data_IF_135843865798
#
_entry.id   IF_135843865798
#
_cell.length_a   1.000
_cell.length_b   1.000
_cell.length_c   1.000
_cell.angle_alpha   90.00
_cell.angle_beta   90.00
_cell.angle_gamma   90.00
#
_symmetry.space_group_name_H-M   'P 1'
#
loop_
_entity.id
_entity.type
_entity.pdbx_description
1 polymer ?
#
# COMPACT_ATOMS: atom_id res chain seq x y z
N UNK A 1 45.54 53.44 -37.67
CA UNK A 1 45.24 51.62 -37.66
C UNK A 1 44.10 51.37 -36.56
N UNK A 2 43.26 51.13 -36.87
CA UNK A 2 42.34 50.50 -36.11
C UNK A 2 41.98 49.51 -36.24
N UNK A 3 42.26 48.30 -35.23
CA UNK A 3 41.62 47.06 -35.33
C UNK A 3 40.05 47.02 -34.41
N UNK A 4 39.10 46.22 -35.08
CA UNK A 4 37.94 46.32 -34.39
C UNK A 4 38.72 44.71 -33.72
N UNK A 5 38.15 44.37 -32.11
CA UNK A 5 38.04 42.88 -31.72
C UNK A 5 36.66 42.62 -31.78
N UNK A 6 35.92 42.06 -32.57
CA UNK A 6 34.80 41.50 -32.61
C UNK A 6 34.27 40.42 -31.33
N UNK A 7 33.85 40.54 -30.25
CA UNK A 7 33.26 39.84 -29.58
C UNK A 7 32.03 39.30 -29.71
N UNK A 8 32.19 37.96 -30.29
CA UNK A 8 31.10 37.32 -30.32
C UNK A 8 30.92 36.57 -28.81
N UNK A 9 29.60 36.90 -28.33
CA UNK A 9 28.69 36.88 -27.23
C UNK A 9 27.86 35.40 -27.94
N UNK A 10 28.22 33.90 -27.34
CA UNK A 10 27.74 33.19 -27.35
C UNK A 10 26.73 32.61 -26.69
N UNK A 11 25.11 33.25 -26.96
CA UNK A 11 24.33 32.99 -26.18
C UNK A 11 23.99 31.39 -26.15
N UNK A 12 24.26 30.21 -24.84
CA UNK A 12 23.82 29.21 -24.47
C UNK A 12 22.18 29.51 -24.35
N UNK A 13 21.33 29.25 -25.24
CA UNK A 13 20.26 28.81 -24.80
C UNK A 13 19.97 27.59 -23.99
N UNK A 14 19.76 27.74 -23.00
CA UNK A 14 19.65 26.86 -22.34
C UNK A 14 17.97 26.26 -21.85
N UNK A 15 17.47 25.65 -22.84
CA UNK A 15 16.39 25.05 -23.44
C UNK A 15 15.75 24.13 -22.29
N UNK A 16 14.79 24.90 -21.11
CA UNK A 16 14.89 24.45 -19.81
C UNK A 16 12.94 23.99 -20.02
N UNK A 17 12.61 23.74 -20.94
CA UNK A 17 11.41 23.14 -20.42
C UNK A 17 11.00 21.54 -19.99
N UNK A 18 11.92 20.31 -19.83
CA UNK A 18 12.11 19.44 -19.26
C UNK A 18 12.05 19.01 -17.74
N UNK A 19 11.85 20.44 -17.34
CA UNK A 19 12.09 19.89 -15.45
C UNK A 19 10.60 20.35 -15.13
N UNK A 20 9.74 20.92 -16.30
CA UNK A 20 8.23 20.56 -15.34
C UNK A 20 7.33 19.77 -16.18
N UNK A 21 7.86 18.68 -16.36
CA UNK A 21 7.22 17.43 -17.06
C UNK A 21 7.33 16.30 -15.50
N UNK A 22 8.13 16.51 -14.53
CA UNK A 22 8.40 15.14 -13.79
C UNK A 22 6.96 15.42 -12.65
N UNK A 23 6.07 16.52 -11.95
CA UNK A 23 5.37 16.73 -11.16
C UNK A 23 4.51 15.99 -10.97
N UNK A 24 3.36 15.21 -12.12
CA UNK A 24 2.41 14.65 -12.33
C UNK A 24 1.93 13.41 -12.34
N UNK A 25 2.65 12.39 -11.25
CA UNK A 25 2.72 11.43 -11.06
C UNK A 25 2.04 11.20 -9.84
N UNK A 26 1.33 12.51 -9.30
CA UNK A 26 0.66 12.28 -7.67
C UNK A 26 -0.26 11.38 -8.24
N UNK A 27 -0.93 10.40 -7.39
CA UNK A 27 -1.96 9.82 -7.61
C UNK A 27 -3.06 10.42 -6.85
N UNK A 28 -3.55 11.19 -7.96
CA UNK A 28 -4.95 11.93 -7.52
C UNK A 28 -5.65 11.07 -7.71
N UNK A 29 -6.31 10.57 -6.13
CA UNK A 29 -7.21 9.48 -5.87
C UNK A 29 -8.48 10.49 -5.29
N UNK A 30 -8.97 11.23 -6.48
CA UNK A 30 -10.05 12.05 -6.12
C UNK A 30 -10.95 11.53 -4.61
N UNK A 31 -10.91 10.43 -3.95
CA UNK A 31 -12.25 9.76 -2.91
C UNK A 31 -11.94 11.20 -1.57
N UNK A 32 -12.98 11.54 -1.66
CA UNK A 32 -13.81 12.62 -0.89
C UNK A 32 -14.12 11.52 0.89
N UNK A 33 -13.54 10.47 0.60
CA UNK A 33 -14.35 9.52 1.60
C UNK A 33 -12.90 9.95 3.17
N UNK A 34 -13.69 9.94 4.35
CA UNK A 34 -12.18 9.74 5.17
C UNK A 34 -12.00 8.76 5.82
N UNK A 35 -11.15 8.12 5.47
CA UNK A 35 -10.84 6.79 6.57
C UNK A 35 -11.00 7.44 7.88
N UNK A 36 -11.48 6.36 9.30
CA UNK A 36 -11.24 6.49 10.50
C UNK A 36 -9.43 6.67 11.06
N UNK A 37 -8.93 7.54 11.58
CA UNK A 37 -7.70 7.34 11.96
C UNK A 37 -7.15 6.60 13.12
N UNK A 38 -6.20 5.30 13.03
CA UNK A 38 -6.34 4.19 14.30
C UNK A 38 -5.73 5.25 15.59
N UNK A 39 -6.75 4.49 16.31
CA UNK A 39 -6.66 5.28 17.80
C UNK A 39 -6.24 4.25 18.82
N UNK A 40 -6.16 4.93 20.10
CA UNK A 40 -5.58 3.61 20.94
C UNK A 40 -6.57 2.20 21.15
N UNK A 41 -8.00 2.60 20.94
CA UNK A 41 -9.15 1.18 21.08
C UNK A 41 -8.28 0.29 19.77
N UNK A 42 -7.88 0.90 19.01
CA UNK A 42 -7.49 -0.40 17.50
C UNK A 42 -6.52 -1.69 18.14
N UNK A 43 -6.80 -2.67 17.72
CA UNK A 43 -5.96 -3.68 17.98
C UNK A 43 -4.94 -3.92 17.02
N UNK A 44 -3.60 -3.87 17.11
CA UNK A 44 -2.39 -3.66 16.24
C UNK A 44 -1.78 -5.42 16.37
N UNK A 45 -1.75 -5.90 15.06
CA UNK A 45 -0.98 -7.20 14.76
C UNK A 45 0.21 -6.85 13.89
N UNK A 46 1.56 -7.42 14.36
CA UNK A 46 2.68 -7.79 13.56
C UNK A 46 3.29 -9.09 13.44
N UNK A 47 3.67 -8.83 11.63
CA UNK A 47 3.82 -10.35 11.61
C UNK A 47 4.44 -10.31 10.12
N UNK A 48 4.96 -11.28 9.53
CA UNK A 48 5.27 -11.49 8.04
C UNK A 48 4.31 -12.03 7.59
N UNK A 49 4.08 -11.27 5.81
CA UNK A 49 3.82 -11.25 4.70
C UNK A 49 4.04 -12.14 3.95
N UNK A 50 4.08 -13.59 3.03
CA UNK A 50 4.37 -13.73 1.97
C UNK A 50 3.25 -13.19 1.07
N UNK A 51 3.32 -12.75 -0.03
CA UNK A 51 2.65 -12.47 -1.32
C UNK A 51 3.16 -12.92 -2.32
N UNK A 52 2.18 -13.80 -2.94
CA UNK A 52 2.83 -14.31 -3.96
C UNK A 52 1.34 -14.30 -5.57
N UNK A 53 2.13 -14.07 -6.44
CA UNK A 53 0.99 -13.81 -7.77
C UNK A 53 2.41 -14.58 -9.16
N UNK A 54 1.69 -14.70 -10.04
CA UNK A 54 2.52 -15.17 -11.06
C UNK A 54 3.49 -14.66 -11.56
N UNK A 55 3.74 -13.42 -11.35
CA UNK A 55 4.81 -12.52 -12.26
C UNK A 55 5.76 -11.81 -10.48
N UNK A 56 5.18 -12.54 -9.45
CA UNK A 56 5.99 -11.61 -8.22
C UNK A 56 5.70 -12.67 -7.43
N UNK A 57 7.11 -12.53 -6.81
CA UNK A 57 6.74 -13.45 -4.81
C UNK A 57 7.90 -12.51 -4.23
N UNK A 58 6.91 -11.99 -2.70
CA UNK A 58 7.33 -11.40 -1.96
C UNK A 58 7.60 -11.44 -0.58
N UNK A 59 8.30 -11.25 0.09
CA UNK A 59 8.16 -11.76 1.89
C UNK A 59 8.59 -10.59 2.46
N UNK A 60 7.75 -10.05 3.13
CA UNK A 60 8.06 -8.72 3.76
C UNK A 60 7.53 -8.70 5.49
N UNK A 61 7.56 -7.53 6.10
CA UNK A 61 6.71 -7.05 7.30
C UNK A 61 5.25 -6.83 7.03
N UNK A 62 4.57 -7.23 7.72
CA UNK A 62 3.21 -6.73 8.03
C UNK A 62 3.00 -6.20 9.07
N UNK A 63 1.82 -4.55 9.49
CA UNK A 63 1.03 -4.27 10.53
C UNK A 63 -0.20 -4.14 10.05
N UNK A 64 -0.64 -5.09 10.92
CA UNK A 64 -2.63 -4.67 11.11
C UNK A 64 -3.34 -4.07 11.91
N UNK A 65 -3.91 -3.27 11.52
CA UNK A 65 -4.77 -2.61 12.95
C UNK A 65 -5.99 -2.79 12.03
N UNK A 66 -6.80 -2.81 13.24
CA UNK A 66 -8.64 -3.00 13.19
C UNK A 66 -8.95 -2.62 14.13
N UNK A 67 -10.39 -1.96 14.16
CA UNK A 67 -11.30 -1.43 14.94
C UNK A 67 -12.47 -2.33 15.10
N UNK A 68 -13.10 -2.21 16.60
CA UNK A 68 -14.37 -3.21 16.55
C UNK A 68 -15.37 -2.63 16.04
N UNK A 69 -15.39 -1.32 14.99
CA UNK A 69 -16.47 -1.11 14.05
C UNK A 69 -16.15 -1.57 12.80
N UNK A 70 -15.12 -1.85 12.68
CA UNK A 70 -14.64 -2.73 11.72
C UNK A 70 -14.13 -1.78 10.36
N UNK A 71 -13.18 -0.74 10.95
CA UNK A 71 -12.37 -0.12 10.41
C UNK A 71 -10.72 -1.42 10.18
N UNK A 72 -10.37 -1.17 9.22
CA UNK A 72 -8.82 -1.81 8.81
C UNK A 72 -7.90 -1.10 8.05
N UNK A 73 -6.65 -1.05 8.48
CA UNK A 73 -5.72 -0.95 8.17
C UNK A 73 -4.73 -2.15 7.67
N UNK A 74 -3.91 -2.21 6.87
CA UNK A 74 -2.68 -3.09 6.56
C UNK A 74 -1.56 -2.43 6.00
N UNK A 75 -0.46 -2.40 6.41
CA UNK A 75 0.59 -1.79 5.49
C UNK A 75 1.93 -2.92 5.64
N UNK A 76 2.37 -3.44 4.22
CA UNK A 76 2.91 -4.09 3.96
C UNK A 76 4.16 -3.50 3.51
N UNK A 77 5.15 -3.82 4.04
CA UNK A 77 6.76 -3.20 3.97
C UNK A 77 8.08 -4.43 3.81
N UNK A 78 8.97 -4.10 3.02
CA UNK A 78 10.08 -4.91 2.91
C UNK A 78 11.03 -4.22 3.05
N UNK A 79 11.36 -4.14 4.26
CA UNK A 79 12.49 -3.92 5.13
C UNK A 79 12.13 -2.43 5.91
N UNK A 80 13.22 -1.99 7.05
CA UNK A 80 12.66 -0.39 7.09
C UNK A 80 12.84 0.16 5.87
N UNK A 81 11.35 1.19 6.04
CA UNK A 81 11.38 2.36 4.98
C UNK A 81 10.91 2.37 4.07
N UNK A 82 10.97 0.74 3.48
CA UNK A 82 10.16 0.42 1.76
C UNK A 82 8.70 0.04 2.09
N UNK A 83 8.15 0.93 2.07
CA UNK A 83 6.53 0.39 1.66
C UNK A 83 5.78 -0.11 0.71
N UNK A 84 5.39 -1.45 0.45
CA UNK A 84 5.50 -1.98 -0.71
C UNK A 84 3.93 -1.75 -1.21
N UNK A 85 2.63 -1.69 0.02
CA UNK A 85 1.48 -1.49 -0.49
C UNK A 85 0.60 -0.62 1.20
N UNK A 86 -0.41 -0.19 1.35
CA UNK A 86 -1.19 0.28 2.24
C UNK A 86 -2.34 -0.37 1.94
N UNK A 87 -3.41 -0.57 2.96
CA UNK A 87 -4.65 -0.93 2.59
C UNK A 87 -5.70 0.04 3.23
N UNK A 88 -6.36 0.79 3.18
CA UNK A 88 -7.30 1.43 4.39
C UNK A 88 -8.53 0.69 3.95
N UNK A 89 -9.11 0.34 5.01
CA UNK A 89 -11.19 -0.16 4.24
C UNK A 89 -11.47 -0.02 5.68
N UNK A 90 -13.23 0.69 5.32
CA UNK A 90 -14.51 0.09 6.37
C UNK A 90 -15.89 -0.80 5.42
N UNK A 91 -16.39 -0.51 6.31
CA UNK A 91 -17.43 -1.15 5.68
C UNK A 91 -17.76 -0.71 4.47
N UNK A 92 -17.99 0.13 3.99
CA UNK A 92 -18.17 1.02 2.26
C UNK A 92 -17.34 1.39 1.21
N UNK A 93 -15.97 1.60 1.65
CA UNK A 93 -15.06 2.38 0.93
C UNK A 93 -13.67 1.75 1.32
N UNK A 94 -12.61 1.74 0.74
CA UNK A 94 -11.35 1.00 0.83
C UNK A 94 -10.37 2.31 -0.27
N UNK A 95 -9.37 1.89 0.35
CA UNK A 95 -7.88 2.56 -0.52
C UNK A 95 -7.17 2.01 -0.47
N UNK A 96 -6.58 1.58 -1.74
CA UNK A 96 -5.28 0.85 -1.66
C UNK A 96 -3.99 2.01 -2.57
N UNK A 97 -2.79 1.78 -1.33
CA UNK A 97 -2.02 2.74 -1.85
C UNK A 97 -0.65 1.96 -2.13
N UNK A 98 0.71 1.65 -2.88
CA UNK A 98 1.66 1.38 -3.15
C UNK A 98 2.10 0.65 -4.49
N UNK A 99 3.44 0.42 -4.76
CA UNK A 99 3.95 -0.21 -5.89
C UNK A 99 3.46 -1.52 -6.18
N UNK A 100 3.08 -2.71 -5.29
CA UNK A 100 2.37 -3.71 -5.19
C UNK A 100 0.77 -3.45 -5.73
N UNK A 101 0.28 -2.27 -5.65
CA UNK A 101 -0.98 -2.56 -6.11
C UNK A 101 -1.21 -2.19 -8.25
N UNK A 102 0.09 -1.59 -7.92
CA UNK A 102 0.51 -1.30 -9.43
C UNK A 102 -0.60 0.37 -9.96
N UNK A 103 -1.59 0.69 -9.44
CA UNK A 103 -1.86 2.09 -9.48
C UNK A 103 -2.64 1.84 -8.27
N UNK A 104 -2.43 3.21 -7.52
CA UNK A 104 -3.28 3.76 -6.77
C UNK A 104 -4.75 3.77 -6.82
N UNK A 105 -5.75 3.06 -5.68
CA UNK A 105 -6.92 2.95 -5.98
C UNK A 105 -8.11 3.45 -4.85
N UNK A 106 -8.88 4.07 -4.90
CA UNK A 106 -9.54 4.58 -4.09
C UNK A 106 -11.07 4.78 -4.01
N UNK A 107 -12.22 4.33 -3.51
CA UNK A 107 -13.86 4.04 -3.22
C UNK A 107 -14.42 3.42 -2.98
N UNK A 108 -15.62 2.69 -3.38
CA UNK A 108 -16.69 1.87 -2.74
C UNK A 108 -16.23 0.13 -3.44
N UNK A 109 -16.40 -0.61 -2.47
CA UNK A 109 -15.63 -1.82 -2.28
C UNK A 109 -16.38 -2.47 -3.56
N UNK A 110 -17.66 -2.17 -3.75
CA UNK A 110 -18.01 -3.10 -4.69
C UNK A 110 -17.60 -3.02 -6.17
N UNK A 111 -16.89 -1.43 -6.33
CA UNK A 111 -16.43 -0.88 -7.98
C UNK A 111 -14.63 -1.44 -7.51
N UNK A 112 -14.59 -1.92 -6.61
CA UNK A 112 -12.78 -2.27 -6.86
C UNK A 112 -12.39 -3.02 -7.69
N UNK A 113 -11.28 -2.92 -8.49
CA UNK A 113 -10.62 -3.44 -10.09
C UNK A 113 -10.43 -4.66 -9.46
N UNK A 114 -10.57 -6.32 -10.34
CA UNK A 114 -10.87 -7.24 -9.91
C UNK A 114 -9.34 -7.46 -9.47
N UNK A 115 -8.18 -7.09 -10.03
CA UNK A 115 -6.75 -7.01 -9.40
C UNK A 115 -6.55 -6.62 -8.13
N UNK A 116 -7.37 -5.97 -7.36
CA UNK A 116 -7.11 -5.25 -5.73
C UNK A 116 -8.00 -6.08 -5.37
N UNK A 117 -9.18 -6.94 -5.27
CA UNK A 117 -9.82 -8.05 -4.92
C UNK A 117 -9.41 -8.82 -3.26
N UNK A 118 -8.52 -9.13 -3.92
CA UNK A 118 -8.00 -10.18 -3.03
C UNK A 118 -6.68 -9.22 -1.66
N UNK A 119 -6.49 -8.60 -2.05
CA UNK A 119 -6.01 -7.77 -0.83
C UNK A 119 -7.34 -6.71 0.03
N UNK A 120 -8.54 -6.69 -0.36
CA UNK A 120 -9.16 -6.46 -0.04
C UNK A 120 -10.30 -7.49 0.94
N UNK A 121 -9.80 -8.88 0.13
CA UNK A 121 -10.83 -9.80 1.38
C UNK A 121 -9.90 -10.35 2.61
N UNK A 122 -8.79 -9.18 2.63
CA UNK A 122 -7.79 -9.90 3.57
C UNK A 122 -8.43 -9.79 4.75
N UNK A 123 -9.25 -8.33 4.71
CA UNK A 123 -10.27 -7.95 6.27
C UNK A 123 -10.38 -9.06 6.91
N UNK A 124 -11.31 -9.42 6.17
CA UNK A 124 -12.33 -10.52 7.04
C UNK A 124 -12.16 -11.60 7.07
N UNK A 125 -10.76 -11.86 6.00
CA UNK A 125 -9.77 -13.14 6.94
C UNK A 125 -8.87 -13.18 7.79
N UNK A 126 -8.54 -11.44 8.02
CA UNK A 126 -7.39 -12.22 9.11
C UNK A 126 -7.95 -11.49 10.30
N UNK A 127 -9.02 -10.52 10.19
CA UNK A 127 -10.05 -10.51 11.51
C UNK A 127 -10.56 -11.33 12.17
N UNK A 128 -11.53 -12.48 11.48
CA UNK A 128 -11.57 -13.54 11.74
C UNK A 128 -10.34 -14.42 12.42
N UNK A 129 -9.52 -14.43 12.11
CA UNK A 129 -8.53 -15.33 12.23
C UNK A 129 -7.92 -14.67 13.48
N UNK A 130 -7.80 -13.47 13.78
CA UNK A 130 -7.25 -12.75 14.86
C UNK A 130 -8.21 -12.95 15.97
N UNK A 131 -9.58 -12.84 15.70
CA UNK A 131 -10.77 -12.97 16.71
C UNK A 131 -10.64 -14.48 17.23
N UNK A 132 -10.53 -15.54 16.82
CA UNK A 132 -10.24 -16.93 17.35
C UNK A 132 -9.23 -17.21 18.06
N UNK A 133 -7.97 -16.06 17.77
CA UNK A 133 -6.48 -16.54 18.08
C UNK A 133 -6.80 -16.26 19.71
N UNK A 134 -7.54 -17.39 20.64
CA UNK A 134 -7.08 -17.43 22.08
C UNK A 134 -6.06 -16.81 22.69
N UNK A 135 -5.90 -15.52 23.64
CA UNK A 135 -4.95 -15.12 24.33
C UNK A 135 -4.24 -15.67 25.59
N UNK A 136 -4.35 -17.42 25.77
CA UNK A 136 -4.41 -18.08 26.82
C UNK A 136 -3.64 -19.18 25.91
N UNK A 137 -2.00 -19.01 25.18
CA UNK A 137 -1.60 -20.02 25.08
C UNK A 137 -0.05 -19.20 25.14
N UNK A 138 0.61 -19.74 26.33
CA UNK A 138 2.30 -19.39 26.19
C UNK A 138 2.71 -20.17 25.36
N UNK A 139 2.26 -20.83 24.31
CA UNK A 139 3.24 -21.65 23.13
C UNK A 139 2.96 -20.80 21.79
N UNK A 140 4.02 -20.99 21.60
CA UNK A 140 4.83 -20.81 19.80
C UNK A 140 4.58 -20.81 18.87
N UNK A 141 3.01 -21.08 18.86
CA UNK A 141 2.26 -20.92 18.25
C UNK A 141 2.06 -20.23 16.81
N UNK A 142 2.90 -19.55 16.27
CA UNK A 142 2.73 -19.16 14.97
C UNK A 142 1.16 -19.08 14.27
N UNK A 143 0.52 -18.28 14.52
CA UNK A 143 -0.91 -17.97 13.72
C UNK A 143 -0.30 -17.35 12.31
N UNK A 144 -0.78 -18.79 11.88
CA UNK A 144 -0.78 -18.84 10.11
C UNK A 144 -2.16 -18.79 9.56
N UNK A 145 -1.98 -17.47 8.55
CA UNK A 145 -3.18 -17.06 7.70
C UNK A 145 -3.40 -17.47 6.57
N UNK A 146 -3.76 -18.62 5.77
CA UNK A 146 -3.56 -18.66 4.41
C UNK A 146 -4.58 -18.03 3.53
N UNK A 147 -4.31 -16.76 2.26
CA UNK A 147 -5.91 -16.83 1.67
C UNK A 147 -5.57 -16.40 0.20
N UNK A 148 -6.27 -17.31 -0.42
CA UNK A 148 -6.27 -17.86 -1.95
C UNK A 148 -7.24 -16.90 -2.75
N UNK A 149 -6.65 -15.77 -3.90
CA UNK A 149 -8.12 -15.05 -4.49
C UNK A 149 -7.66 -15.10 -6.01
N UNK A 150 -8.08 -16.00 -6.44
CA UNK A 150 -7.78 -16.01 -8.55
C UNK A 150 -6.36 -16.69 -8.27
N UNK A 151 -5.36 -16.18 -8.97
CA UNK A 151 -4.21 -16.51 -8.82
C UNK A 151 -2.95 -15.92 -7.95
N UNK A 152 -3.54 -14.76 -6.84
CA UNK A 152 -2.79 -14.33 -5.59
C UNK A 152 -2.86 -15.38 -4.64
N UNK A 153 -1.44 -15.55 -4.15
CA UNK A 153 -1.84 -16.02 -2.50
C UNK A 153 -0.72 -15.31 -1.45
N UNK A 154 -1.68 -15.36 -0.45
CA UNK A 154 -1.02 -14.30 0.71
C UNK A 154 -1.12 -15.33 1.85
N UNK A 155 0.17 -15.50 2.52
CA UNK A 155 0.08 -16.00 3.65
C UNK A 155 1.17 -15.28 4.91
N UNK A 156 -0.02 -14.68 5.96
CA UNK A 156 0.31 -14.12 6.97
C UNK A 156 1.21 -15.19 8.46
N UNK A 157 1.98 -14.54 8.91
CA UNK A 157 2.75 -15.50 10.43
C UNK A 157 2.78 -14.44 11.46
N UNK A 158 1.70 -14.41 12.28
CA UNK A 158 1.43 -13.68 13.09
C UNK A 158 2.39 -14.08 15.01
#
# INVERSE_FOLDING_TARGET
>A
MVGAIHRIARAIGVNRPYLLLIILTSCATTSTHQFAEPKADWRTRTGQLLYRNPKTTVIGDVVVRFSNAGDFELTFSKGPGVTLLIVRQDASSAEIIGPLAGRCWSGPIDRAPQQLRGWLELRDKVIRALATASPSGGGKDRHQVRHVSGSETFVFRF
#
